data_IF_788707068357
#
_entry.id   IF_788707068357
#
_cell.length_a   1.000
_cell.length_b   1.000
_cell.length_c   1.000
_cell.angle_alpha   90.00
_cell.angle_beta   90.00
_cell.angle_gamma   90.00
#
_symmetry.space_group_name_H-M   'P 1'
#
loop_
_entity.id
_entity.type
_entity.pdbx_description
1 polymer ?
#
# COMPACT_ATOMS: atom_id res chain seq x y z
N UNK A 1 -36.30 23.34 -32.51
CA UNK A 1 -34.92 23.70 -32.99
C UNK A 1 -33.63 23.56 -31.74
N UNK A 2 -33.14 22.26 -32.67
CA UNK A 2 -32.68 21.44 -31.72
C UNK A 2 -31.10 21.80 -31.90
N UNK A 3 -30.50 22.64 -31.11
CA UNK A 3 -29.07 22.81 -30.73
C UNK A 3 -28.37 22.26 -30.32
N UNK A 4 -27.54 21.04 -31.16
CA UNK A 4 -26.78 20.27 -31.02
C UNK A 4 -25.47 21.05 -30.33
N UNK A 5 -25.37 20.65 -29.06
CA UNK A 5 -23.64 21.73 -28.68
C UNK A 5 -22.77 20.77 -29.40
N UNK A 6 -22.09 21.18 -30.27
CA UNK A 6 -20.99 20.00 -30.54
C UNK A 6 -19.99 20.37 -29.46
N UNK A 7 -19.18 19.30 -29.01
CA UNK A 7 -18.17 19.58 -28.07
C UNK A 7 -16.97 19.85 -28.72
N UNK A 8 -16.61 21.11 -28.00
CA UNK A 8 -15.31 22.19 -28.05
C UNK A 8 -13.88 21.41 -28.34
N UNK A 9 -13.19 21.69 -29.74
CA UNK A 9 -12.49 20.54 -29.99
C UNK A 9 -11.22 21.00 -28.86
N UNK A 10 -10.89 21.38 -27.80
CA UNK A 10 -10.33 21.44 -26.39
C UNK A 10 -10.82 20.48 -25.75
N UNK A 11 -12.22 19.99 -25.68
CA UNK A 11 -12.73 19.12 -24.91
C UNK A 11 -13.00 17.66 -24.81
N UNK A 12 -11.98 17.42 -26.72
CA UNK A 12 -12.18 16.15 -27.40
C UNK A 12 -10.55 15.92 -27.08
N UNK A 13 -9.59 16.85 -26.95
CA UNK A 13 -8.20 16.68 -26.82
C UNK A 13 -8.21 16.31 -25.53
N UNK A 14 -8.65 17.26 -24.42
CA UNK A 14 -8.24 16.45 -23.50
C UNK A 14 -9.21 15.20 -23.29
N UNK A 15 -10.05 14.41 -23.68
CA UNK A 15 -10.88 13.72 -23.39
C UNK A 15 -10.05 12.31 -24.29
N UNK A 16 -9.19 12.60 -25.40
CA UNK A 16 -8.03 11.48 -25.68
C UNK A 16 -6.86 11.58 -25.02
N UNK A 17 -6.72 12.16 -24.20
CA UNK A 17 -5.49 12.08 -23.29
C UNK A 17 -5.69 11.12 -22.45
N UNK A 18 -6.59 11.59 -21.66
CA UNK A 18 -7.13 10.91 -20.32
C UNK A 18 -7.53 9.55 -20.78
N UNK A 19 -8.48 9.01 -21.75
CA UNK A 19 -8.14 7.91 -22.74
C UNK A 19 -6.98 6.89 -23.10
N UNK A 20 -5.90 7.98 -23.20
CA UNK A 20 -4.20 7.12 -23.79
C UNK A 20 -3.67 7.21 -22.62
N UNK A 21 -3.65 7.96 -21.09
CA UNK A 21 -3.35 7.95 -19.78
C UNK A 21 -3.61 6.42 -19.12
N UNK A 22 -5.29 6.36 -19.61
CA UNK A 22 -5.86 5.06 -18.68
C UNK A 22 -5.28 3.90 -19.45
N UNK A 23 -5.42 3.80 -20.21
CA UNK A 23 -4.55 2.60 -21.28
C UNK A 23 -3.43 2.28 -20.87
N UNK A 24 -2.40 2.95 -20.69
CA UNK A 24 -0.84 3.28 -20.16
C UNK A 24 -1.23 2.64 -18.79
N UNK A 25 -1.51 2.70 -17.89
CA UNK A 25 -1.85 2.73 -16.93
C UNK A 25 -2.54 1.11 -16.58
N UNK A 26 -2.97 0.85 -17.31
CA UNK A 26 -3.69 -0.24 -17.40
C UNK A 26 -2.44 -1.52 -17.88
N UNK A 27 -1.99 -1.22 -19.33
CA UNK A 27 -0.69 -2.01 -19.18
C UNK A 27 0.16 -2.36 -18.37
N UNK A 28 0.72 -1.13 -18.00
CA UNK A 28 1.89 -1.26 -17.03
C UNK A 28 1.48 -1.71 -15.67
N UNK A 29 -0.45 -2.07 -15.24
CA UNK A 29 -0.63 -2.36 -14.17
C UNK A 29 -0.21 -3.95 -13.96
N UNK A 30 -1.15 -4.36 -15.49
CA UNK A 30 -1.08 -5.67 -16.14
C UNK A 30 0.93 -6.42 -15.98
N UNK A 31 1.68 -5.38 -16.23
CA UNK A 31 2.72 -5.99 -16.33
C UNK A 31 3.62 -6.06 -15.04
N UNK A 32 3.09 -5.38 -14.18
CA UNK A 32 3.48 -5.58 -13.19
C UNK A 32 3.09 -6.68 -12.07
N UNK A 33 1.79 -7.11 -12.21
CA UNK A 33 1.05 -8.55 -11.73
C UNK A 33 1.32 -9.44 -12.33
N UNK A 34 1.65 -9.60 -13.43
CA UNK A 34 2.47 -10.42 -14.73
C UNK A 34 4.04 -10.54 -13.83
N UNK A 35 4.85 -9.95 -13.47
CA UNK A 35 6.13 -9.66 -12.95
C UNK A 35 6.38 -10.56 -11.95
N UNK A 36 6.76 -11.73 -12.04
CA UNK A 36 7.36 -12.58 -10.72
C UNK A 36 8.43 -11.12 -9.46
N UNK A 37 8.81 -10.23 -9.86
CA UNK A 37 9.24 -9.46 -9.15
C UNK A 37 8.14 -8.63 -8.08
N UNK A 38 6.66 -8.82 -8.47
CA UNK A 38 5.56 -8.06 -7.52
C UNK A 38 5.15 -9.52 -6.56
N UNK A 39 5.36 -10.39 -6.85
CA UNK A 39 4.88 -11.26 -5.65
C UNK A 39 6.47 -11.61 -4.65
N UNK A 40 7.63 -11.82 -5.33
CA UNK A 40 8.39 -11.85 -4.36
C UNK A 40 8.60 -10.84 -3.47
N UNK A 41 8.60 -9.13 -4.11
CA UNK A 41 8.28 -8.54 -3.11
C UNK A 41 7.34 -8.81 -1.83
N UNK A 42 5.95 -8.94 -2.49
CA UNK A 42 5.06 -9.47 -1.37
C UNK A 42 5.20 -10.32 -0.75
N UNK A 43 5.54 -11.13 -1.16
CA UNK A 43 6.60 -12.39 -0.26
C UNK A 43 7.74 -11.79 0.99
N UNK A 44 8.82 -11.25 0.44
CA UNK A 44 10.00 -10.46 0.78
C UNK A 44 8.72 -9.69 2.21
N UNK A 45 7.53 -8.76 1.68
CA UNK A 45 7.37 -7.90 2.81
C UNK A 45 6.50 -8.71 4.24
N UNK A 46 5.64 -9.92 3.58
CA UNK A 46 5.13 -10.82 4.73
C UNK A 46 6.01 -11.22 5.33
N UNK A 47 7.32 -11.47 4.85
CA UNK A 47 8.26 -12.64 5.39
C UNK A 47 8.91 -11.19 7.09
N UNK A 48 9.26 -10.12 6.14
CA UNK A 48 9.70 -8.89 7.22
C UNK A 48 8.95 -8.41 8.08
N UNK A 49 7.85 -8.78 7.83
CA UNK A 49 6.10 -8.21 8.53
C UNK A 49 6.62 -9.33 9.94
N UNK A 50 6.56 -10.78 9.74
CA UNK A 50 6.45 -12.06 10.19
C UNK A 50 8.11 -11.51 11.27
N UNK A 51 8.99 -11.47 10.60
CA UNK A 51 10.28 -11.34 11.69
C UNK A 51 10.02 -10.16 12.61
N UNK A 52 9.82 -9.08 12.17
CA UNK A 52 9.12 -8.07 13.42
C UNK A 52 8.54 -8.48 14.65
N UNK A 53 7.28 -9.25 14.11
CA UNK A 53 6.32 -9.74 15.24
C UNK A 53 7.05 -10.51 15.99
N UNK A 54 7.67 -11.25 15.33
CA UNK A 54 8.80 -12.40 15.90
C UNK A 54 9.28 -11.50 17.45
N UNK A 55 10.05 -10.72 17.01
CA UNK A 55 11.00 -10.09 18.29
C UNK A 55 10.32 -9.35 19.30
N UNK A 56 9.18 -8.76 18.86
CA UNK A 56 7.81 -8.18 19.79
C UNK A 56 7.29 -9.22 20.62
N UNK A 57 7.06 -10.22 20.00
CA UNK A 57 6.09 -11.89 20.50
C UNK A 57 6.99 -12.14 21.47
N UNK A 58 8.57 -12.30 21.21
CA UNK A 58 9.42 -12.62 21.85
C UNK A 58 9.67 -12.18 23.86
N UNK A 59 9.46 -10.51 23.79
CA UNK A 59 9.82 -9.65 24.54
C UNK A 59 8.27 -9.48 25.65
N UNK A 60 6.94 -10.15 24.84
CA UNK A 60 5.96 -10.03 25.25
C UNK A 60 5.25 -11.03 25.88
N UNK A 61 4.44 -10.72 26.89
CA UNK A 61 4.06 -11.77 28.32
C UNK A 61 3.17 -12.67 27.79
N UNK A 62 2.72 -13.80 28.24
CA UNK A 62 1.95 -15.03 27.55
C UNK A 62 0.60 -14.30 27.20
N UNK A 63 0.39 -13.09 27.58
CA UNK A 63 -0.82 -12.51 27.55
C UNK A 63 -1.31 -11.55 26.56
N UNK A 64 0.01 -11.88 25.69
CA UNK A 64 -0.39 -10.51 24.41
C UNK A 64 -1.92 -11.41 23.52
N UNK A 65 -2.10 -10.07 22.78
CA UNK A 65 -3.35 -9.58 21.58
C UNK A 65 -2.34 -9.59 20.32
N UNK A 66 -2.96 -9.78 18.98
CA UNK A 66 -2.81 -9.42 17.99
C UNK A 66 -3.13 -7.78 17.99
N UNK A 67 -4.05 -6.67 18.36
CA UNK A 67 -4.14 -5.52 18.38
C UNK A 67 -2.61 -4.92 19.12
N UNK A 68 -2.29 -5.07 20.20
CA UNK A 68 -1.06 -4.90 20.75
C UNK A 68 0.26 -5.17 20.11
N UNK A 69 0.32 -6.14 19.37
CA UNK A 69 1.69 -6.54 18.13
C UNK A 69 1.56 -5.45 17.30
N UNK A 70 0.35 -5.03 16.43
CA UNK A 70 0.32 -4.30 15.19
C UNK A 70 0.55 -3.14 15.76
N UNK A 71 0.14 -2.60 17.23
CA UNK A 71 0.14 -1.02 17.73
C UNK A 71 1.49 -0.92 18.19
N UNK A 72 2.81 -1.78 18.25
CA UNK A 72 3.74 -1.94 18.93
C UNK A 72 4.49 -1.87 17.55
N UNK A 73 4.51 -2.47 16.24
CA UNK A 73 4.95 -2.82 15.32
C UNK A 73 4.79 -1.35 14.27
N UNK A 74 3.86 -0.30 14.58
CA UNK A 74 3.56 0.75 13.95
C UNK A 74 5.47 1.53 13.98
N UNK A 75 5.97 0.87 14.70
CA UNK A 75 7.23 1.68 14.84
C UNK A 75 8.37 0.73 14.69
N UNK A 76 8.47 0.33 13.39
CA UNK A 76 8.78 -0.38 12.66
C UNK A 76 10.59 0.30 12.31
N UNK A 77 10.99 0.98 13.65
CA UNK A 77 12.41 1.46 13.39
C UNK A 77 13.54 0.77 12.84
N UNK A 78 13.67 -0.54 13.01
CA UNK A 78 15.11 -1.37 12.48
C UNK A 78 14.63 -1.68 11.00
N UNK A 79 13.23 -2.08 10.80
CA UNK A 79 13.15 -2.50 9.06
C UNK A 79 12.41 -1.67 8.47
N UNK A 80 12.33 -0.12 8.56
CA UNK A 80 11.86 1.09 7.80
C UNK A 80 12.71 0.78 6.64
N UNK A 81 13.93 0.58 6.54
CA UNK A 81 15.06 0.99 5.14
C UNK A 81 14.49 -0.57 4.53
N UNK A 82 14.10 -1.53 4.85
CA UNK A 82 13.84 -2.73 4.31
C UNK A 82 12.52 -2.47 3.52
N UNK A 83 11.63 -1.77 4.27
CA UNK A 83 10.09 -1.77 3.84
C UNK A 83 10.50 -0.77 2.86
N UNK A 84 11.03 0.17 2.89
CA UNK A 84 11.25 0.96 1.89
C UNK A 84 11.50 0.65 0.22
N UNK A 85 12.79 -0.58 0.32
CA UNK A 85 13.53 -1.17 -0.54
C UNK A 85 12.57 -2.06 -1.19
N UNK A 86 11.75 -2.76 -0.41
CA UNK A 86 10.82 -3.59 -1.18
C UNK A 86 9.64 -2.89 -1.71
N UNK A 87 9.19 -2.24 -1.75
CA UNK A 87 8.25 -1.17 -2.07
C UNK A 87 8.40 -0.85 -3.11
N UNK A 88 9.69 -0.08 -4.05
CA UNK A 88 10.20 -0.35 -4.78
C UNK A 88 10.53 -0.82 -5.73
N UNK A 89 10.95 -2.18 -5.14
CA UNK A 89 11.38 -3.33 -6.07
C UNK A 89 10.13 -3.73 -7.28
N UNK A 90 9.30 -3.57 -7.01
CA UNK A 90 7.90 -4.46 -8.01
C UNK A 90 8.14 -3.95 -9.38
N UNK A 91 8.50 -2.38 -9.43
CA UNK A 91 8.08 -1.89 -10.91
C UNK A 91 9.53 -0.43 -11.11
N UNK A 92 9.87 0.25 -10.02
CA UNK A 92 11.14 0.87 -10.41
C UNK A 92 12.27 -0.03 -11.62
N UNK A 93 12.43 -0.85 -11.53
CA UNK A 93 13.47 -1.81 -12.55
C UNK A 93 12.84 -1.77 -14.01
N UNK A 94 11.35 -1.32 -13.88
CA UNK A 94 10.72 -1.76 -15.36
C UNK A 94 11.00 -0.27 -16.06
N UNK A 95 11.56 0.46 -15.31
CA UNK A 95 11.59 1.99 -16.16
C UNK A 95 13.52 1.81 -16.60
N UNK A 96 13.81 0.99 -15.80
CA UNK A 96 15.36 0.90 -16.55
C UNK A 96 15.33 -0.52 -17.68
N UNK A 97 14.35 -1.54 -17.57
CA UNK A 97 14.31 -2.57 -18.64
C UNK A 97 13.40 -1.79 -19.82
N UNK A 98 12.90 -0.94 -19.81
CA UNK A 98 12.39 -0.25 -20.74
C UNK A 98 13.13 0.81 -21.81
N UNK A 99 14.06 1.30 -20.70
CA UNK A 99 15.16 2.12 -21.62
C UNK A 99 16.30 1.61 -22.30
N UNK A 100 16.64 0.07 -21.38
CA UNK A 100 18.02 -1.01 -21.71
C UNK A 100 16.84 -1.37 -23.47
N UNK A 101 15.83 -1.41 -23.53
CA UNK A 101 15.10 -2.41 -24.66
C UNK A 101 14.59 -1.16 -25.75
N UNK A 102 15.03 0.01 -25.25
CA UNK A 102 14.70 1.09 -26.44
C UNK A 102 13.33 1.21 -26.65
N UNK A 103 12.52 0.55 -25.93
CA UNK A 103 10.71 0.92 -25.92
C UNK A 103 10.27 2.31 -25.66
N UNK A 104 11.21 2.88 -24.66
CA UNK A 104 10.69 4.82 -24.31
C UNK A 104 10.86 5.21 -25.63
N UNK A 105 11.78 4.77 -26.44
CA UNK A 105 11.50 6.29 -27.88
C UNK A 105 10.26 6.22 -28.85
N UNK A 106 9.61 4.63 -28.42
CA UNK A 106 8.04 4.47 -29.19
C UNK A 106 7.28 5.18 -28.39
N UNK A 107 7.47 5.09 -27.21
CA UNK A 107 6.19 5.20 -26.22
C UNK A 107 6.35 6.55 -26.31
N UNK A 108 7.50 7.72 -26.12
CA UNK A 108 7.33 8.95 -25.97
C UNK A 108 6.83 9.52 -27.39
N UNK A 109 7.19 8.73 -28.66
CA UNK A 109 6.82 9.97 -29.75
C UNK A 109 5.24 9.35 -29.79
N UNK A 110 4.69 8.60 -29.56
CA UNK A 110 2.94 8.07 -29.43
C UNK A 110 2.41 9.14 -28.16
N UNK A 111 2.86 8.98 -27.27
CA UNK A 111 1.60 9.43 -25.80
C UNK A 111 2.39 10.77 -25.49
N UNK A 112 3.52 11.28 -24.98
CA UNK A 112 4.16 11.94 -24.92
C UNK A 112 4.52 11.85 -23.53
N UNK A 113 6.01 12.13 -23.27
CA UNK A 113 7.19 12.06 -22.48
C UNK A 113 6.50 12.50 -20.96
N UNK A 114 5.19 13.50 -21.01
CA UNK A 114 4.60 14.08 -19.68
C UNK A 114 3.41 13.05 -19.60
N UNK A 115 2.98 12.61 -20.24
CA UNK A 115 1.88 11.45 -20.05
C UNK A 115 2.41 10.18 -19.55
N UNK A 116 3.45 9.61 -20.15
CA UNK A 116 4.16 8.48 -19.57
C UNK A 116 4.82 8.54 -18.11
N UNK A 117 5.49 9.76 -17.73
CA UNK A 117 6.01 10.15 -16.32
C UNK A 117 4.99 9.77 -15.07
N UNK A 118 3.66 10.67 -15.78
CA UNK A 118 2.92 10.66 -14.74
C UNK A 118 2.36 9.22 -14.83
N UNK A 119 2.18 8.41 -15.82
CA UNK A 119 1.24 6.99 -15.83
C UNK A 119 1.90 6.06 -14.67
N UNK A 120 3.54 5.96 -14.95
CA UNK A 120 4.57 5.64 -14.75
C UNK A 120 4.63 5.58 -13.10
N UNK A 121 4.87 6.53 -12.73
CA UNK A 121 4.61 7.63 -11.23
C UNK A 121 3.03 6.96 -10.32
N UNK A 122 2.64 7.13 -11.04
CA UNK A 122 1.08 6.35 -10.62
C UNK A 122 1.36 4.61 -10.22
N UNK A 123 1.54 3.95 -11.12
CA UNK A 123 1.75 2.65 -11.01
C UNK A 123 2.90 1.88 -9.76
N UNK A 124 3.34 2.67 -9.94
CA UNK A 124 4.90 2.90 -9.22
C UNK A 124 3.98 2.75 -7.88
N UNK A 125 3.62 3.72 -7.35
CA UNK A 125 2.82 4.54 -6.06
C UNK A 125 1.96 3.39 -5.87
N UNK A 126 1.01 2.73 -6.65
CA UNK A 126 -0.15 2.23 -6.19
C UNK A 126 0.05 0.57 -6.27
N UNK A 127 1.29 0.13 -6.83
CA UNK A 127 2.27 -1.27 -6.68
C UNK A 127 2.71 -1.06 -5.24
N UNK A 128 3.56 -0.13 -5.47
CA UNK A 128 4.52 -0.42 -3.82
C UNK A 128 3.22 -0.37 -2.91
N UNK A 129 2.06 0.40 -2.68
CA UNK A 129 0.93 0.38 -1.85
C UNK A 129 0.47 -1.25 -1.84
N UNK A 130 0.09 -1.88 -2.93
CA UNK A 130 -0.76 -3.09 -3.26
C UNK A 130 -0.12 -4.12 -2.12
N UNK A 131 1.43 -3.91 -2.87
CA UNK A 131 2.64 -4.73 -2.46
C UNK A 131 2.55 -5.03 -1.01
N UNK A 132 2.91 -4.11 -0.51
CA UNK A 132 2.83 -3.90 1.26
C UNK A 132 1.40 -4.16 1.64
N UNK A 133 0.54 -3.79 1.30
CA UNK A 133 -0.77 -3.89 1.79
C UNK A 133 -0.84 -5.51 2.18
N UNK A 134 -1.00 -5.64 0.62
CA UNK A 134 -1.39 -7.68 0.31
C UNK A 134 -0.09 -8.33 1.44
N UNK A 135 1.16 -8.25 1.52
CA UNK A 135 2.25 -8.52 2.12
C UNK A 135 1.69 -8.59 3.47
N UNK A 136 1.61 -7.54 4.51
CA UNK A 136 1.50 -7.22 5.61
C UNK A 136 -0.11 -7.89 6.01
N UNK A 137 -1.02 -7.93 5.21
CA UNK A 137 -2.61 -8.86 5.39
C UNK A 137 -2.31 -9.72 5.61
N UNK A 138 -1.51 -10.82 4.59
CA UNK A 138 -1.03 -11.94 4.28
C UNK A 138 -0.60 -12.35 5.81
N UNK A 139 0.75 -11.62 6.35
CA UNK A 139 1.29 -12.20 7.21
C UNK A 139 0.20 -11.78 8.89
N UNK A 140 -0.38 -10.73 8.56
CA UNK A 140 -1.24 -10.73 10.28
C UNK A 140 -2.33 -11.80 10.00
N UNK A 141 -3.21 -12.09 8.81
CA UNK A 141 -3.94 -13.21 8.74
C UNK A 141 -3.56 -14.74 9.21
N UNK A 142 -2.12 -14.96 9.03
CA UNK A 142 -1.69 -16.23 9.57
C UNK A 142 -1.39 -16.10 10.82
N UNK A 143 -1.40 -15.01 11.45
CA UNK A 143 -0.93 -14.62 12.69
C UNK A 143 -2.93 -14.95 13.63
N UNK A 144 -3.47 -14.78 12.94
CA UNK A 144 -4.99 -14.39 13.57
C UNK A 144 -5.06 -16.10 14.00
N UNK A 145 -4.46 -16.87 13.10
CA UNK A 145 -4.88 -17.98 13.28
C UNK A 145 -4.26 -18.97 14.26
N UNK A 146 -3.50 -18.24 15.15
CA UNK A 146 -2.61 -18.44 16.23
C UNK A 146 -3.13 -17.58 17.79
N UNK A 147 -3.46 -16.30 17.18
CA UNK A 147 -3.42 -15.35 18.60
C UNK A 147 -5.11 -15.04 18.53
N UNK A 148 -5.66 -14.66 19.37
CA UNK A 148 -7.11 -14.00 19.92
C UNK A 148 -6.87 -12.24 19.08
N UNK A 149 -7.65 -11.87 18.41
CA UNK A 149 -7.36 -10.24 17.74
C UNK A 149 -7.48 -9.06 18.82
N UNK A 150 -8.47 -9.74 20.09
CA UNK A 150 -8.88 -8.56 20.98
C UNK A 150 -8.71 -9.48 22.14
N UNK A 151 -8.14 -8.93 23.48
CA UNK A 151 -7.97 -9.23 24.79
C UNK A 151 -9.30 -8.40 25.78
N UNK A 152 -9.18 -9.61 27.19
CA UNK A 152 -10.20 -8.31 28.00
C UNK A 152 -9.00 -7.47 28.23
N UNK A 153 -7.76 -7.72 28.59
CA UNK A 153 -7.26 -6.75 29.05
C UNK A 153 -6.86 -5.54 28.06
N UNK A 154 -6.75 -5.51 27.11
CA UNK A 154 -6.41 -4.49 26.29
C UNK A 154 -7.71 -3.52 26.06
N UNK A 155 -8.44 -4.29 25.92
CA UNK A 155 -10.06 -3.70 26.01
C UNK A 155 -10.08 -2.73 27.26
N UNK A 156 -9.33 -3.22 28.38
CA UNK A 156 -9.43 -1.85 29.69
C UNK A 156 -8.51 -1.19 29.07
N UNK A 157 -6.96 -1.46 28.42
CA UNK A 157 -6.07 -0.27 28.14
C UNK A 157 -6.69 0.68 27.01
N UNK A 158 -7.56 0.31 26.03
CA UNK A 158 -8.19 1.10 25.27
C UNK A 158 -8.85 1.96 26.01
N UNK A 159 -9.92 1.60 26.76
CA UNK A 159 -10.74 2.25 27.41
C UNK A 159 -10.17 3.94 28.04
N UNK A 160 -9.31 3.60 29.16
CA UNK A 160 -8.12 4.10 29.51
C UNK A 160 -7.39 5.25 28.30
N UNK A 161 -7.28 4.57 27.43
CA UNK A 161 -6.81 5.81 26.05
C UNK A 161 -7.44 6.60 25.74
N UNK A 162 -8.62 6.02 25.66
CA UNK A 162 -9.94 6.85 24.89
C UNK A 162 -10.46 8.09 26.01
N UNK A 163 -10.28 7.95 27.42
CA UNK A 163 -10.72 8.46 28.52
C UNK A 163 -9.57 9.50 28.45
N UNK A 164 -8.44 9.62 28.16
CA UNK A 164 -7.25 10.38 28.25
C UNK A 164 -6.94 11.51 27.69
N UNK A 165 -8.15 11.33 26.16
CA UNK A 165 -8.49 12.77 25.58
C UNK A 165 -7.63 12.81 24.55
N UNK A 166 -6.76 12.50 24.27
CA UNK A 166 -5.83 12.28 23.45
C UNK A 166 -6.06 12.39 21.67
N UNK A 167 -5.89 13.31 20.62
CA UNK A 167 -6.72 13.51 19.46
C UNK A 167 -6.49 12.35 18.59
N UNK A 168 -6.43 11.46 18.81
CA UNK A 168 -6.54 9.84 18.33
C UNK A 168 -8.38 9.33 18.96
N UNK A 169 -8.57 10.13 19.23
CA UNK A 169 -10.07 9.59 20.26
C UNK A 169 -10.95 8.73 18.85
N UNK A 170 -11.35 9.53 18.06
CA UNK A 170 -12.06 8.58 16.67
C UNK A 170 -11.50 7.15 16.26
N UNK A 171 -10.42 7.35 16.41
CA UNK A 171 -9.83 6.38 15.93
C UNK A 171 -9.62 5.15 16.93
N UNK A 172 -9.48 5.40 18.20
CA UNK A 172 -9.50 4.81 19.06
C UNK A 172 -11.09 3.82 19.31
N UNK A 173 -11.71 5.10 19.06
CA UNK A 173 -13.28 4.39 19.67
C UNK A 173 -13.44 3.26 18.34
N UNK A 174 -13.11 3.43 17.02
CA UNK A 174 -13.27 2.56 15.93
C UNK A 174 -12.50 1.43 16.29
N UNK A 175 -11.27 1.29 17.06
CA UNK A 175 -10.71 0.13 17.18
C UNK A 175 -11.22 -0.53 17.94
N UNK A 176 -12.59 0.05 18.85
CA UNK A 176 -13.40 -0.94 20.13
C UNK A 176 -14.67 -1.41 19.56
N UNK A 177 -14.71 -0.46 18.15
CA UNK A 177 -16.32 -1.06 17.75
C UNK A 177 -16.25 -1.74 16.78
N UNK A 178 -15.43 -1.31 15.87
CA UNK A 178 -15.05 -2.08 14.60
C UNK A 178 -13.63 -2.70 14.67
N UNK A 179 -12.57 -3.60 15.32
CA UNK A 179 -11.73 -4.00 15.08
C UNK A 179 -11.22 -4.62 14.13
N UNK A 180 -11.86 -5.30 13.45
CA UNK A 180 -11.13 -5.51 11.93
C UNK A 180 -10.67 -3.88 11.17
N UNK A 181 -12.21 -3.47 11.18
CA UNK A 181 -12.34 -1.92 10.17
C UNK A 181 -11.03 -1.43 10.54
N UNK A 182 -10.73 -1.13 12.12
CA UNK A 182 -9.10 -0.53 12.62
C UNK A 182 -8.52 -1.32 12.05
N UNK A 183 -8.29 -2.46 11.98
CA UNK A 183 -6.48 -3.42 11.85
C UNK A 183 -6.36 -2.92 9.71
N UNK A 184 -7.55 -3.40 9.35
CA UNK A 184 -7.64 -2.62 7.90
C UNK A 184 -6.59 -1.53 7.55
N UNK A 185 -7.79 -0.36 8.24
CA UNK A 185 -7.13 1.19 8.19
C UNK A 185 -5.67 1.10 8.75
N UNK A 186 -5.63 1.01 9.67
CA UNK A 186 -4.12 0.93 9.74
C UNK A 186 -3.15 0.04 9.00
N UNK A 187 -3.35 -0.16 8.39
CA UNK A 187 -2.55 -1.39 7.41
C UNK A 187 -2.79 -1.07 6.30
N UNK A 188 -3.80 -0.37 6.04
CA UNK A 188 -3.53 0.82 4.66
C UNK A 188 -2.92 1.97 4.88
N UNK A 189 -2.98 2.31 5.94
CA UNK A 189 -2.07 3.71 6.35
C UNK A 189 -0.67 3.64 6.31
N UNK A 190 -0.57 2.29 6.82
CA UNK A 190 1.25 2.31 6.89
C UNK A 190 1.55 2.00 5.31
N UNK A 191 1.12 1.35 4.46
CA UNK A 191 1.22 0.86 3.47
C UNK A 191 1.06 2.65 2.29
N UNK A 192 0.32 3.21 2.63
CA UNK A 192 0.16 4.27 2.27
C UNK A 192 1.52 5.06 2.31
N UNK A 193 1.83 4.97 3.48
CA UNK A 193 3.52 6.00 4.03
C UNK A 193 4.39 5.08 3.42
N UNK A 194 4.42 3.94 3.24
CA UNK A 194 5.40 3.02 2.66
C UNK A 194 5.90 3.74 1.13
N UNK A 195 4.49 3.29 0.14
CA UNK A 195 4.28 3.83 -1.14
C UNK A 195 4.63 5.43 -1.02
N UNK A 196 4.23 6.16 -0.47
CA UNK A 196 4.86 7.47 -0.48
C UNK A 196 6.31 7.56 -0.43
N UNK A 197 6.81 6.93 0.39
CA UNK A 197 8.36 7.14 0.30
C UNK A 197 9.05 6.09 -0.39
N UNK A 198 8.55 5.56 -1.36
CA UNK A 198 9.25 4.67 -2.78
C UNK A 198 9.41 5.46 -4.00
#
# INVERSE_FOLDING_TARGET
MFISTQPTAAKLWGDEKKMTFFRMMKMDFRRMFLSGKFYFAMAGTMFVTLLNISQEAAHAWNDTSLWYLVKSSHGLGAFFGVFSVLAVLPFALSYWEDRRNHYLCFVETRVGKTTYCWSHLCVTFLGAFLCIFLGMTAAYSLLLLKMPMLRASDAESLLYEIEMGDGKRNFLILSRTFPQMYFIASIAADAARYAFLA
#
